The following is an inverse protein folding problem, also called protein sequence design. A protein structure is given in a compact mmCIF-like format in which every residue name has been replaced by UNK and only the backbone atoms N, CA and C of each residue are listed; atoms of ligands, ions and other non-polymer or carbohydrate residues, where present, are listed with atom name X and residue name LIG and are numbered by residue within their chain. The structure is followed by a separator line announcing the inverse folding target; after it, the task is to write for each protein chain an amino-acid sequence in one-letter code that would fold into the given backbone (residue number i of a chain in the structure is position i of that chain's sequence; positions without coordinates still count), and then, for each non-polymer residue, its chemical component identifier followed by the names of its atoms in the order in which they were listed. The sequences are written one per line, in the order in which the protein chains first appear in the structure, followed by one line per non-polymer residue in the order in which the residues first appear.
data_IF_199510778377
#
_entry.id   IF_199510778377
#
_cell.length_a   1.000
_cell.length_b   1.000
_cell.length_c   1.000
_cell.angle_alpha   90.00
_cell.angle_beta   90.00
_cell.angle_gamma   90.00
#
_symmetry.space_group_name_H-M   'P 1'
#
loop_
_entity.id
_entity.type
_entity.pdbx_description
1 polymer ?
#
# COMPACT_ATOMS: atom_id res chain seq x y z
N UNK A 1 -24.85 -13.68 15.59
CA UNK A 1 -23.33 -13.48 15.35
C UNK A 1 -22.48 -14.14 14.67
N UNK A 2 -22.14 -13.47 13.68
CA UNK A 2 -21.67 -13.95 12.25
C UNK A 2 -20.68 -14.91 12.01
N UNK A 3 -20.32 -16.00 12.39
CA UNK A 3 -19.06 -16.51 11.73
C UNK A 3 -18.68 -15.87 10.94
N UNK A 4 -17.51 -14.91 10.98
CA UNK A 4 -16.42 -14.12 9.69
C UNK A 4 -15.52 -15.76 9.62
N UNK A 5 -15.46 -16.56 8.56
CA UNK A 5 -15.67 -18.29 8.46
C UNK A 5 -13.70 -18.35 8.41
N UNK A 6 -13.11 -18.87 9.47
CA UNK A 6 -12.33 -18.54 9.59
C UNK A 6 -10.94 -18.99 8.55
N UNK A 7 -11.82 -19.08 7.12
CA UNK A 7 -11.04 -19.28 6.17
C UNK A 7 -10.48 -17.97 5.84
N UNK A 8 -11.56 -16.69 6.07
CA UNK A 8 -11.27 -15.31 5.28
C UNK A 8 -10.50 -14.74 6.42
N UNK A 9 -9.64 -14.95 7.62
CA UNK A 9 -8.64 -14.88 8.38
C UNK A 9 -7.05 -15.18 8.45
N UNK A 10 -8.00 -16.39 7.76
CA UNK A 10 -6.23 -17.08 7.39
C UNK A 10 -5.99 -16.70 5.86
N UNK A 11 -6.89 -16.21 4.97
CA UNK A 11 -6.86 -16.07 3.76
C UNK A 11 -6.14 -14.99 3.91
N UNK A 12 -6.63 -13.63 4.41
CA UNK A 12 -5.73 -12.78 4.80
C UNK A 12 -4.68 -12.48 5.47
N UNK A 13 -4.00 -13.20 6.30
CA UNK A 13 -3.19 -13.64 6.55
C UNK A 13 -2.14 -13.82 5.93
N UNK A 14 -2.67 -14.92 4.95
CA UNK A 14 -1.42 -15.61 3.76
C UNK A 14 -1.23 -14.37 3.24
N UNK A 15 -2.24 -13.90 2.92
CA UNK A 15 -1.71 -12.48 1.51
C UNK A 15 -0.57 -11.69 2.70
N UNK A 16 -1.30 -11.64 3.43
CA UNK A 16 -0.15 -10.34 4.05
C UNK A 16 1.52 -10.93 4.38
N UNK A 17 1.64 -12.31 4.85
CA UNK A 17 2.11 -13.08 4.87
C UNK A 17 3.49 -13.27 3.73
N UNK A 18 2.67 -13.64 2.55
CA UNK A 18 3.26 -13.73 0.89
C UNK A 18 3.92 -12.57 0.39
N UNK A 19 2.99 -10.96 0.94
CA UNK A 19 3.50 -9.81 0.55
C UNK A 19 4.53 -9.29 0.94
N UNK A 20 4.46 -9.57 2.86
CA UNK A 20 5.44 -8.94 3.19
C UNK A 20 7.00 -10.26 3.25
N UNK A 21 7.04 -11.37 2.84
CA UNK A 21 8.61 -12.59 2.75
C UNK A 21 9.32 -11.58 1.68
N UNK A 22 9.05 -11.48 0.58
CA UNK A 22 9.95 -10.78 0.15
C UNK A 22 11.20 -9.82 0.67
N UNK A 23 10.32 -8.95 0.85
CA UNK A 23 11.46 -7.39 1.46
C UNK A 23 11.96 -7.76 2.63
N UNK A 24 11.29 -8.55 3.69
CA UNK A 24 12.15 -8.98 5.03
C UNK A 24 13.54 -10.35 4.64
N UNK A 25 13.13 -10.92 3.34
CA UNK A 25 14.09 -12.03 2.98
C UNK A 25 15.12 -11.18 2.45
N UNK A 26 14.80 -9.93 1.44
CA UNK A 26 15.97 -9.04 0.80
C UNK A 26 17.01 -8.20 2.44
N UNK A 27 16.19 -7.69 3.32
CA UNK A 27 16.39 -7.62 4.41
C UNK A 27 18.42 -8.20 5.16
N UNK A 28 17.62 -9.35 5.10
CA UNK A 28 17.64 -10.52 6.06
C UNK A 28 19.27 -10.65 5.32
N UNK A 29 19.21 -10.86 3.79
CA UNK A 29 20.02 -11.37 2.64
C UNK A 29 21.52 -9.97 2.45
N UNK A 30 20.54 -8.88 2.60
CA UNK A 30 21.43 -7.64 2.87
C UNK A 30 22.36 -7.81 4.05
N UNK A 31 21.98 -8.37 5.34
CA UNK A 31 22.82 -8.23 6.38
C UNK A 31 23.62 -9.33 6.41
N UNK A 32 23.57 -10.08 5.91
CA UNK A 32 23.89 -11.45 6.00
C UNK A 32 25.65 -10.90 4.99
N UNK A 33 25.42 -10.30 3.86
CA UNK A 33 26.52 -9.53 2.92
C UNK A 33 27.06 -8.52 3.38
N UNK A 34 26.38 -7.66 4.38
CA UNK A 34 27.28 -7.01 4.72
C UNK A 34 27.89 -7.60 6.06
N UNK A 35 27.76 -8.51 7.11
CA UNK A 35 28.91 -9.00 7.77
C UNK A 35 29.54 -9.62 7.15
N UNK A 36 29.47 -10.22 5.66
CA UNK A 36 30.98 -10.58 4.80
C UNK A 36 31.81 -9.89 4.63
N UNK A 37 31.16 -8.70 3.97
CA UNK A 37 32.24 -7.25 3.21
C UNK A 37 32.92 -6.93 4.40
N UNK A 38 32.22 -6.62 5.82
CA UNK A 38 33.32 -5.77 7.01
C UNK A 38 32.88 -4.27 6.79
N UNK A 39 32.47 -3.95 5.30
CA UNK A 39 32.28 -2.41 5.24
C UNK A 39 30.88 -2.39 5.01
N UNK A 40 30.42 -1.50 5.85
CA UNK A 40 29.21 -0.67 5.92
C UNK A 40 28.57 0.25 5.21
N UNK A 41 29.46 0.83 3.91
CA UNK A 41 29.30 1.54 3.23
C UNK A 41 28.84 1.05 1.53
N UNK A 42 28.99 -0.50 1.64
CA UNK A 42 28.62 -0.89 0.67
C UNK A 42 27.22 -0.69 -0.08
N UNK A 43 26.78 -1.54 -1.68
CA UNK A 43 25.61 -1.36 -2.00
C UNK A 43 24.46 -1.86 -1.26
N UNK A 44 24.41 -2.62 -0.42
CA UNK A 44 23.91 -3.63 0.79
C UNK A 44 23.47 -3.08 1.32
N UNK A 45 23.62 -1.87 2.18
CA UNK A 45 23.21 -1.25 2.90
C UNK A 45 21.73 -0.01 2.33
N UNK A 46 22.03 0.25 0.90
CA UNK A 46 21.11 0.76 0.35
C UNK A 46 19.61 -0.12 -0.03
N UNK A 47 20.16 -1.47 -0.44
CA UNK A 47 19.36 -2.62 -0.34
C UNK A 47 18.17 -2.87 0.60
N UNK A 48 19.42 -2.74 1.68
CA UNK A 48 18.41 -2.81 2.80
C UNK A 48 17.60 -1.94 3.48
N UNK A 49 17.84 -0.75 3.32
CA UNK A 49 17.00 0.14 3.34
C UNK A 49 15.90 0.38 2.04
N UNK A 50 16.14 0.25 0.95
CA UNK A 50 14.98 -0.30 0.39
C UNK A 50 13.62 -1.24 0.81
N UNK A 51 14.25 -2.26 0.66
CA UNK A 51 13.55 -3.14 1.44
C UNK A 51 13.37 -3.42 2.61
N UNK A 52 13.27 -1.95 3.71
CA UNK A 52 12.88 -1.47 4.80
C UNK A 52 11.50 -0.50 4.72
N UNK A 53 11.73 0.43 3.51
CA UNK A 53 10.93 1.03 3.13
C UNK A 53 9.36 0.05 2.31
N UNK A 54 10.07 -0.51 1.15
CA UNK A 54 9.15 -1.62 0.45
C UNK A 54 8.04 -2.21 2.00
N UNK A 55 8.77 -2.98 2.52
CA UNK A 55 8.17 -3.46 3.84
C UNK A 55 6.98 -2.64 4.68
N UNK A 56 7.21 -1.53 4.90
CA UNK A 56 6.56 -0.60 5.70
C UNK A 56 5.76 0.19 5.04
N UNK A 57 5.63 0.33 3.28
CA UNK A 57 4.57 0.44 2.87
C UNK A 57 3.39 -0.60 2.81
N UNK A 58 3.96 -1.90 2.85
CA UNK A 58 2.90 -2.43 2.51
C UNK A 58 2.39 -2.56 4.29
N UNK A 59 2.95 -2.71 5.25
CA UNK A 59 2.32 -2.48 6.73
C UNK A 59 1.75 -1.34 6.55
N UNK A 60 2.00 -0.13 6.03
CA UNK A 60 0.57 0.87 5.94
C UNK A 60 -0.56 0.34 5.30
N UNK A 61 -0.31 0.16 4.24
CA UNK A 61 -1.18 -0.54 3.83
C UNK A 61 -2.54 -1.41 4.18
N UNK A 62 -2.00 -2.48 4.62
CA UNK A 62 -2.47 -3.42 5.25
C UNK A 62 -3.35 -3.01 6.62
N UNK A 63 -2.29 -1.90 7.24
CA UNK A 63 -2.97 -1.07 8.16
C UNK A 63 -4.50 -0.14 7.84
N UNK A 64 -4.15 0.26 6.80
CA UNK A 64 -5.54 1.32 6.47
C UNK A 64 -6.96 0.23 5.56
N UNK A 65 -6.44 -0.90 5.04
CA UNK A 65 -7.12 -1.69 4.36
C UNK A 65 -7.67 -2.82 4.96
N UNK A 66 -7.03 -3.58 5.81
CA UNK A 66 -7.54 -4.60 7.07
C UNK A 66 -7.83 -3.99 8.45
N UNK A 67 -7.18 -3.23 8.73
CA UNK A 67 -6.60 -3.00 10.36
C UNK A 67 -8.45 -2.42 11.16
N UNK A 68 -8.14 -2.90 12.31
CA UNK A 68 -9.65 -2.61 12.89
C UNK A 68 -9.83 -1.25 13.52
N UNK A 69 -8.81 -0.27 13.26
CA UNK A 69 -9.28 0.76 13.70
C UNK A 69 -10.54 1.65 13.23
N UNK A 70 -10.92 2.22 14.65
CA UNK A 70 -12.41 2.92 13.90
C UNK A 70 -13.06 3.43 12.76
N UNK A 71 -13.88 4.09 12.73
CA UNK A 71 -14.47 5.16 11.05
C UNK A 71 -13.90 6.54 11.35
N UNK A 72 -12.73 6.69 11.57
CA UNK A 72 -11.45 7.92 11.74
C UNK A 72 -11.60 8.09 10.26
N UNK A 73 -11.70 9.69 9.89
CA UNK A 73 -11.31 10.06 8.60
C UNK A 73 -10.13 10.08 8.24
N UNK A 74 -9.56 9.94 7.62
CA UNK A 74 -7.88 9.25 6.84
C UNK A 74 -7.81 10.37 6.26
N UNK A 75 -6.58 11.20 6.26
CA UNK A 75 -6.39 12.59 5.74
C UNK A 75 -5.67 12.07 4.28
N UNK A 76 -5.60 12.68 3.47
CA UNK A 76 -5.38 12.85 1.98
C UNK A 76 -3.67 12.53 2.08
N UNK A 77 -2.75 13.47 2.89
CA UNK A 77 -1.69 13.27 3.10
C UNK A 77 -1.07 11.81 3.01
N UNK A 78 -1.77 11.23 4.70
CA UNK A 78 -1.46 9.71 4.72
C UNK A 78 -1.71 8.77 3.79
N UNK A 79 -2.98 9.23 3.00
CA UNK A 79 -3.49 8.32 1.63
C UNK A 79 -2.50 8.03 0.41
N UNK A 80 -2.35 9.71 0.41
CA UNK A 80 -1.26 9.79 -1.40
C UNK A 80 0.26 9.55 -0.42
N UNK A 81 0.82 9.32 0.24
CA UNK A 81 1.79 8.78 0.94
C UNK A 81 2.08 7.08 1.33
N UNK A 82 0.58 6.19 0.95
CA UNK A 82 0.69 4.82 1.21
C UNK A 82 0.49 4.05 -0.76
N UNK A 83 0.02 5.48 -1.14
CA UNK A 83 -0.21 4.68 -2.52
C UNK A 83 1.77 4.90 -3.00
N UNK A 84 2.06 6.30 -3.09
CA UNK A 84 3.50 6.58 -3.73
C UNK A 84 4.36 5.50 -3.12
N UNK A 85 4.27 5.24 -2.02
CA UNK A 85 5.51 3.85 -1.37
C UNK A 85 4.71 3.01 -1.44
N UNK A 86 4.00 2.58 -1.94
CA UNK A 86 3.59 1.25 -2.47
C UNK A 86 3.73 1.01 -3.81
N UNK A 87 3.91 1.81 -4.35
CA UNK A 87 3.88 2.07 -6.20
C UNK A 87 5.15 2.44 -6.81
N UNK A 88 6.41 2.93 -5.64
CA UNK A 88 7.72 3.33 -6.25
C UNK A 88 8.36 2.13 -6.80
N UNK A 89 8.13 0.94 -6.19
CA UNK A 89 9.32 -0.01 -6.92
C UNK A 89 8.28 -0.37 -8.21
N UNK A 90 7.48 0.31 -9.08
CA UNK A 90 6.35 -0.31 -9.99
C UNK A 90 6.19 0.88 -10.70
N UNK A 91 5.86 0.24 -11.94
CA UNK A 91 5.63 1.52 -13.07
C UNK A 91 4.49 2.17 -12.82
N UNK A 92 4.00 1.77 -11.92
CA UNK A 92 2.48 2.40 -11.86
C UNK A 92 2.51 3.49 -11.02
N UNK A 93 2.18 4.87 -11.45
CA UNK A 93 1.86 5.98 -10.71
C UNK A 93 0.28 6.44 -10.92
N UNK A 94 -0.17 6.14 -9.55
CA UNK A 94 -1.31 6.11 -8.46
C UNK A 94 -1.42 7.77 -8.55
N UNK A 95 -2.50 8.92 -8.65
CA UNK A 95 -2.95 10.23 -8.85
C UNK A 95 -4.05 9.72 -7.94
N UNK A 96 -4.12 11.01 -6.72
CA UNK A 96 -5.15 10.76 -6.04
C UNK A 96 -5.80 12.49 -5.28
N UNK A 97 -6.39 12.78 -6.43
CA UNK A 97 -6.99 13.89 -6.45
C UNK A 97 -8.03 15.10 -5.31
N UNK A 98 -8.16 13.89 -4.16
CA UNK A 98 -9.18 14.17 -3.12
C UNK A 98 -7.69 15.24 -2.13
N UNK A 99 -8.57 16.50 -1.76
CA UNK A 99 -7.20 17.15 -0.72
C UNK A 99 -7.81 16.91 0.76
N UNK A 100 -9.12 17.03 0.65
CA UNK A 100 -9.91 16.37 1.92
C UNK A 100 -9.37 15.28 2.73
N UNK A 101 -9.64 15.48 4.19
CA UNK A 101 -10.22 14.24 4.82
C UNK A 101 -10.82 13.04 3.91
N UNK A 102 -11.00 12.01 4.14
CA UNK A 102 -11.69 10.85 3.80
C UNK A 102 -12.36 9.44 4.49
N UNK A 103 -13.31 9.32 4.69
CA UNK A 103 -13.76 8.53 5.35
C UNK A 103 -12.98 6.83 5.76
N UNK A 104 -12.78 6.56 6.35
CA UNK A 104 -12.33 5.00 6.33
C UNK A 104 -12.47 3.96 5.66
N UNK A 105 -13.85 3.96 5.87
CA UNK A 105 -14.44 3.13 4.93
C UNK A 105 -14.48 3.01 3.22
N UNK A 106 -14.42 4.30 3.09
CA UNK A 106 -14.14 4.86 1.87
C UNK A 106 -12.77 4.36 1.17
N UNK A 107 -11.63 4.71 2.06
CA UNK A 107 -10.38 4.55 1.69
C UNK A 107 -10.03 2.99 1.80
N UNK A 108 -10.82 1.98 2.59
CA UNK A 108 -10.62 0.34 2.78
C UNK A 108 -11.45 0.39 1.55
N UNK A 109 -12.37 0.31 0.95
CA UNK A 109 -12.98 -0.13 -0.10
C UNK A 109 -12.33 0.00 -1.82
N UNK A 110 -11.71 1.40 -1.76
CA UNK A 110 -10.80 2.05 -3.00
C UNK A 110 -9.26 0.89 -2.70
N UNK A 111 -8.84 0.65 -1.54
CA UNK A 111 -7.74 0.35 -1.72
C UNK A 111 -7.75 -1.13 -1.89
N UNK A 112 -8.79 -1.90 -1.73
CA UNK A 112 -9.64 -3.41 -1.64
C UNK A 112 -9.99 -3.86 -2.68
N UNK A 113 -10.46 -2.67 -3.71
CA UNK A 113 -10.63 -2.85 -5.03
C UNK A 113 -9.85 -2.62 -5.80
N UNK A 114 -9.15 -2.16 -5.68
CA UNK A 114 -7.88 -1.77 -6.52
C UNK A 114 -7.71 -0.85 -7.56
N UNK A 115 -9.03 0.03 -7.17
CA UNK A 115 -9.31 1.17 -8.34
C UNK A 115 -8.69 2.76 -6.93
N UNK A 116 -8.11 2.93 -7.48
CA UNK A 116 -6.98 4.23 -6.61
C UNK A 116 -8.16 5.57 -6.89
N UNK A 117 -9.09 5.86 -7.73
CA UNK A 117 -9.52 7.03 -8.16
C UNK A 117 -10.72 7.13 -6.94
N UNK A 118 -10.24 8.13 -5.77
CA UNK A 118 -11.20 8.63 -5.11
C UNK A 118 -12.72 9.53 -6.13
N UNK A 119 -14.04 8.37 -5.81
CA UNK A 119 -15.30 9.29 -6.68
C UNK A 119 -15.36 10.84 -5.41
N UNK A 120 -15.27 11.52 -6.20
CA UNK A 120 -15.07 13.04 -6.19
C UNK A 120 -16.65 13.57 -5.57
N UNK A 121 -16.18 14.61 -4.12
CA UNK A 121 -17.38 14.78 -3.69
C UNK A 121 -18.10 15.87 -4.18
N UNK A 122 -19.56 15.24 -4.73
CA UNK A 122 -20.27 16.46 -5.47
C UNK A 122 -20.42 16.57 -6.63
N UNK A 123 -21.79 15.99 -6.80
CA UNK A 123 -22.57 16.19 -8.26
C UNK A 123 -21.94 14.99 -9.44
N UNK A 124 -22.52 14.09 -9.30
CA UNK A 124 -22.33 12.92 -10.68
C UNK A 124 -22.02 13.75 -11.65
N UNK A 125 -21.30 13.31 -12.85
CA UNK A 125 -21.45 13.77 -14.34
C UNK A 125 -22.41 12.74 -14.82
N UNK A 126 -23.57 13.29 -15.50
CA UNK A 126 -24.66 12.32 -16.53
C UNK A 126 -23.70 11.62 -17.83
N UNK A 127 -22.37 12.02 -17.92
CA UNK A 127 -21.58 11.27 -18.94
C UNK A 127 -19.84 10.94 -18.64
N UNK A 128 -19.24 10.12 -19.22
CA UNK A 128 -18.11 9.50 -19.10
C UNK A 128 -17.07 11.12 -19.96
N UNK A 129 -16.52 11.84 -19.60
CA UNK A 129 -15.72 12.30 -20.47
C UNK A 129 -14.79 11.27 -21.26
N UNK A 130 -14.46 11.44 -22.37
CA UNK A 130 -13.71 11.00 -23.27
C UNK A 130 -11.94 10.97 -23.25
N UNK A 131 -11.80 11.64 -21.71
CA UNK A 131 -10.28 11.09 -21.76
C UNK A 131 -10.32 10.17 -19.85
N UNK A 132 -10.51 9.42 -20.05
CA UNK A 132 -10.24 8.29 -18.79
C UNK A 132 -8.79 7.90 -19.17
N UNK A 133 -8.36 8.85 -17.98
CA UNK A 133 -6.96 8.24 -18.65
C UNK A 133 -6.53 7.30 -18.01
N UNK A 134 -5.58 6.18 -19.22
CA UNK A 134 -5.73 5.10 -18.89
C UNK A 134 -4.52 5.03 -17.81
N UNK A 135 -4.75 3.60 -17.22
CA UNK A 135 -3.35 3.14 -16.74
C UNK A 135 -2.39 2.76 -17.50
N UNK A 136 -1.62 3.73 -17.63
CA UNK A 136 -0.42 3.48 -18.92
C UNK A 136 0.74 2.69 -17.78
N UNK A 137 0.62 1.03 -18.92
CA UNK A 137 1.65 -0.13 -18.56
C UNK A 137 3.04 0.17 -18.72
#
# INVERSE_FOLDING_TARGET
MSNMSPDLAALIGSRICHDLISPIGAINNGLELLGMSGDVSGPELSLISESVDNASARIRFFRLAFGAAGEQDVSAREIRGVLTDMTRASKLTIHWDAEEAVPRRIVRILFLAGSPHCPTSGTAPRHPPSHWAAIHR
#
